data_IF_451930175186
#
_entry.id   IF_451930175186
#
_cell.length_a   1.000
_cell.length_b   1.000
_cell.length_c   1.000
_cell.angle_alpha   90.00
_cell.angle_beta   90.00
_cell.angle_gamma   90.00
#
_symmetry.space_group_name_H-M   'P 1'
#
loop_
_entity.id
_entity.type
_entity.pdbx_description
1 polymer ?
#
# COMPACT_ATOMS: atom_id res chain seq x y z
N UNK A 1 1.78 25.19 30.30
CA UNK A 1 0.41 25.02 29.60
C UNK A 1 0.45 23.51 29.10
N UNK A 2 -0.45 22.58 29.77
CA UNK A 2 -0.23 21.38 29.63
C UNK A 2 -1.25 20.73 28.15
N UNK A 3 -2.50 21.55 28.11
CA UNK A 3 -3.55 21.45 26.78
C UNK A 3 -2.90 22.06 25.76
N UNK A 4 -2.19 23.24 25.97
CA UNK A 4 -1.70 23.59 24.43
C UNK A 4 -0.92 22.34 23.99
N UNK A 5 0.32 21.90 25.13
CA UNK A 5 1.03 21.04 24.56
C UNK A 5 0.46 19.74 23.97
N UNK A 6 -0.69 19.25 24.66
CA UNK A 6 -1.48 18.09 24.35
C UNK A 6 -2.00 18.32 22.97
N UNK A 7 -2.25 19.52 22.85
CA UNK A 7 -3.10 19.83 21.23
C UNK A 7 -2.04 19.93 20.27
N UNK A 8 -1.42 20.27 20.26
CA UNK A 8 0.37 20.50 19.72
C UNK A 8 0.50 19.00 18.82
N UNK A 9 0.80 18.34 19.85
CA UNK A 9 0.85 17.17 19.90
C UNK A 9 0.23 16.06 18.80
N UNK A 10 -1.16 16.24 19.45
CA UNK A 10 -2.68 16.01 18.26
C UNK A 10 -2.73 15.98 17.36
N UNK A 11 -2.08 17.40 16.92
CA UNK A 11 -2.34 17.78 15.59
C UNK A 11 -0.74 17.36 15.03
N UNK A 12 0.13 17.29 15.21
CA UNK A 12 1.09 16.27 14.27
C UNK A 12 1.20 14.76 14.09
N UNK A 13 0.30 14.37 15.12
CA UNK A 13 -0.21 12.97 14.65
C UNK A 13 -1.15 12.96 14.13
N UNK A 14 -2.17 13.89 13.88
CA UNK A 14 -3.21 13.72 13.10
C UNK A 14 -3.05 14.49 11.57
N UNK A 15 -1.95 15.03 11.33
CA UNK A 15 -1.52 15.53 10.10
C UNK A 15 -0.03 15.21 9.16
N UNK A 16 -0.22 14.08 9.02
CA UNK A 16 1.32 13.01 8.39
C UNK A 16 1.29 14.15 7.21
N UNK A 17 2.47 13.84 7.08
CA UNK A 17 2.74 13.94 5.51
C UNK A 17 3.03 13.46 4.58
N UNK A 18 2.10 13.54 3.50
CA UNK A 18 1.19 12.34 2.67
C UNK A 18 2.49 12.25 1.78
N UNK A 19 2.71 10.98 1.42
CA UNK A 19 3.88 10.23 0.29
C UNK A 19 3.48 9.78 -0.88
N UNK A 20 2.85 10.45 -2.15
CA UNK A 20 2.32 9.95 -3.25
C UNK A 20 3.30 8.81 -3.70
N UNK A 21 1.98 7.65 -4.23
CA UNK A 21 2.80 6.72 -4.53
C UNK A 21 1.72 5.96 -5.99
N UNK A 22 2.84 6.01 -6.93
CA UNK A 22 2.54 5.36 -8.31
C UNK A 22 2.64 4.44 -8.83
N UNK A 23 1.13 3.33 -9.20
CA UNK A 23 2.12 1.95 -8.84
C UNK A 23 1.44 1.35 -10.32
N UNK A 24 1.99 0.53 -10.90
CA UNK A 24 1.88 0.07 -12.15
C UNK A 24 2.15 -1.79 -11.63
N UNK A 25 1.25 -2.56 -11.99
CA UNK A 25 1.64 -3.97 -11.99
C UNK A 25 0.98 -4.61 -13.12
N UNK A 26 1.15 -5.99 -13.60
CA UNK A 26 0.67 -6.75 -14.67
C UNK A 26 0.85 -8.11 -14.11
N UNK A 27 -0.01 -8.88 -15.11
CA UNK A 27 0.16 -10.47 -14.54
C UNK A 27 -0.33 -11.89 -15.44
N UNK A 28 -0.33 -12.35 -15.31
CA UNK A 28 -1.36 -13.58 -15.92
C UNK A 28 -2.74 -12.99 -15.29
N UNK A 29 -3.63 -13.33 -16.06
CA UNK A 29 -5.47 -13.21 -15.77
C UNK A 29 -5.65 -14.01 -14.67
N UNK A 30 -5.23 -15.25 -13.94
CA UNK A 30 -5.18 -16.64 -13.33
C UNK A 30 -4.40 -15.68 -12.18
N UNK A 31 -3.01 -15.50 -12.23
CA UNK A 31 -2.58 -15.27 -10.78
C UNK A 31 -2.72 -13.76 -10.38
N UNK A 32 -3.25 -13.22 -11.43
CA UNK A 32 -4.02 -11.70 -11.11
C UNK A 32 -5.45 -12.03 -9.98
N UNK A 33 -6.08 -12.71 -10.71
CA UNK A 33 -7.44 -12.70 -10.18
C UNK A 33 -7.18 -13.57 -8.72
N UNK A 34 -5.75 -14.37 -8.11
CA UNK A 34 -5.93 -14.77 -7.04
C UNK A 34 -4.89 -13.67 -6.20
N UNK A 35 -3.63 -12.92 -6.64
CA UNK A 35 -3.67 -11.97 -5.81
C UNK A 35 -4.56 -10.60 -5.57
N UNK A 36 -5.66 -10.13 -6.50
CA UNK A 36 -7.06 -9.60 -5.70
C UNK A 36 -8.02 -10.06 -5.00
N UNK A 37 -8.24 -11.57 -5.28
CA UNK A 37 -9.07 -11.93 -4.12
C UNK A 37 -8.08 -12.28 -2.64
N UNK A 38 -6.99 -12.16 -2.84
CA UNK A 38 -6.09 -12.81 -1.71
C UNK A 38 -5.26 -11.41 -0.59
N UNK A 39 -5.52 -10.94 -1.44
CA UNK A 39 -4.18 -9.26 -1.35
C UNK A 39 -5.18 -8.28 -1.00
N UNK A 40 -6.30 -8.03 -1.86
CA UNK A 40 -6.78 -6.73 -2.06
C UNK A 40 -8.44 -6.89 -1.58
N UNK A 41 -9.27 -5.80 -1.76
CA UNK A 41 -10.59 -5.43 -1.25
C UNK A 41 -11.18 -5.08 -2.76
N UNK A 42 -12.05 -5.36 -3.46
CA UNK A 42 -12.71 -4.90 -4.09
C UNK A 42 -13.76 -3.67 -3.16
N UNK A 43 -14.12 -2.70 -4.34
CA UNK A 43 -15.12 -1.15 -3.82
C UNK A 43 -16.49 -1.84 -3.89
N UNK A 44 -16.51 -1.80 -2.17
CA UNK A 44 -18.46 -2.25 -2.09
C UNK A 44 -19.36 -1.45 -2.73
N UNK A 45 -19.33 0.11 -3.04
CA UNK A 45 -19.86 0.61 -3.83
C UNK A 45 -19.95 0.21 -5.72
N UNK A 46 -19.46 -0.77 -6.18
CA UNK A 46 -19.39 -0.75 -7.70
C UNK A 46 -19.00 -0.38 -8.59
N UNK A 47 -17.73 0.35 -8.34
CA UNK A 47 -16.94 1.21 -9.11
C UNK A 47 -16.06 0.02 -9.71
N UNK A 48 -15.61 -1.14 -9.43
CA UNK A 48 -14.66 -2.18 -10.34
C UNK A 48 -13.38 -1.88 -9.97
N UNK A 49 -13.08 -1.00 -8.89
CA UNK A 49 -11.96 -0.35 -8.46
C UNK A 49 -11.39 -1.33 -7.10
N UNK A 50 -10.45 -1.09 -6.68
CA UNK A 50 -9.23 -1.91 -5.78
C UNK A 50 -8.41 -1.04 -5.05
N UNK A 51 -8.19 -2.05 -3.44
CA UNK A 51 -7.22 -1.37 -2.64
C UNK A 51 -6.57 -2.46 -2.24
N UNK A 52 -4.96 -2.51 -2.25
CA UNK A 52 -4.32 -3.68 -1.49
C UNK A 52 -4.63 -3.26 -0.06
N UNK A 53 -4.58 -4.41 0.39
CA UNK A 53 -4.79 -4.67 2.25
C UNK A 53 -3.70 -5.06 2.69
N UNK A 54 -2.64 -4.06 3.32
CA UNK A 54 -1.97 -4.35 3.83
C UNK A 54 -1.65 -5.34 5.41
N UNK A 55 -3.05 -5.60 6.04
CA UNK A 55 -3.07 -6.08 6.69
C UNK A 55 -3.08 -7.87 6.47
N UNK A 56 -3.36 -8.03 5.16
CA UNK A 56 -3.62 -9.34 4.42
C UNK A 56 -1.71 -9.55 3.91
N UNK A 57 -1.21 -8.50 3.45
CA UNK A 57 -0.12 -8.66 2.87
C UNK A 57 1.25 -9.12 3.86
N UNK A 58 0.80 -8.07 4.93
CA UNK A 58 2.47 -8.04 6.02
C UNK A 58 1.33 -8.08 7.13
N UNK A 59 1.42 -8.67 7.63
CA UNK A 59 0.19 -8.85 9.33
C UNK A 59 0.63 -7.89 10.19
N UNK A 60 0.01 -7.09 11.39
CA UNK A 60 1.32 -6.25 11.94
C UNK A 60 1.16 -7.42 13.16
N UNK A 61 2.08 -7.43 13.71
CA UNK A 61 2.14 -8.18 14.95
C UNK A 61 1.84 -8.11 16.13
N UNK A 62 2.18 -8.65 17.21
CA UNK A 62 1.58 -8.47 18.48
C UNK A 62 2.26 -7.07 19.22
N UNK A 63 1.58 -5.85 19.96
CA UNK A 63 1.69 -4.67 20.83
C UNK A 63 0.73 -4.65 21.72
N UNK A 64 1.40 -4.25 23.15
CA UNK A 64 0.37 -3.36 23.86
C UNK A 64 -0.14 -2.25 23.31
N UNK A 65 -2.03 -2.05 24.00
CA UNK A 65 -2.66 -1.15 23.89
C UNK A 65 -2.07 0.14 24.44
N UNK A 66 -2.02 0.88 23.95
CA UNK A 66 -1.72 2.63 24.88
C UNK A 66 -2.69 3.56 24.42
N UNK A 67 -2.94 4.41 25.21
CA UNK A 67 -4.08 5.64 25.18
C UNK A 67 -3.71 6.99 23.74
N UNK A 68 -2.54 6.89 23.44
CA UNK A 68 -1.59 7.43 22.15
C UNK A 68 -1.37 6.41 20.94
N UNK A 69 -1.86 5.22 21.24
CA UNK A 69 -1.78 4.53 20.08
C UNK A 69 -0.71 4.42 19.31
N UNK A 70 0.38 5.02 20.24
CA UNK A 70 1.78 4.74 19.50
C UNK A 70 2.31 3.73 19.40
N UNK A 71 2.28 2.52 20.36
CA UNK A 71 2.95 1.33 20.16
C UNK A 71 1.90 0.43 18.59
N UNK A 72 0.86 0.76 18.37
CA UNK A 72 0.04 0.54 17.20
C UNK A 72 0.61 0.96 15.48
N UNK A 73 1.45 2.35 15.86
CA UNK A 73 1.95 3.34 15.21
C UNK A 73 2.90 2.85 14.80
N UNK A 74 3.65 2.22 15.92
CA UNK A 74 4.60 2.18 15.55
C UNK A 74 5.08 0.47 15.08
N UNK A 75 4.05 -0.73 15.22
CA UNK A 75 4.00 -1.79 14.39
C UNK A 75 3.56 -1.85 13.52
N UNK A 76 2.39 -0.69 13.19
CA UNK A 76 2.10 -0.88 11.44
C UNK A 76 3.09 -0.12 10.53
N UNK A 77 4.02 0.52 10.97
CA UNK A 77 4.99 1.11 10.65
C UNK A 77 6.31 0.18 10.15
N UNK A 78 6.72 -0.85 11.32
CA UNK A 78 7.24 -1.75 11.29
C UNK A 78 6.51 -2.51 10.01
N UNK A 79 5.42 -3.43 9.64
CA UNK A 79 5.22 -3.93 9.29
C UNK A 79 4.62 -3.78 7.82
N UNK A 80 4.81 -2.29 7.55
CA UNK A 80 3.98 -2.22 6.26
C UNK A 80 5.59 -0.79 5.76
N UNK A 81 5.87 0.11 6.38
CA UNK A 81 6.91 1.27 6.03
C UNK A 81 6.06 2.55 6.05
N UNK A 82 4.98 2.63 6.67
CA UNK A 82 4.17 3.69 6.32
C UNK A 82 2.71 3.27 7.85
N UNK A 83 2.18 4.14 8.35
CA UNK A 83 1.56 5.10 9.64
C UNK A 83 0.11 3.96 9.64
N UNK A 84 -0.25 3.85 8.47
CA UNK A 84 -2.06 3.34 8.07
C UNK A 84 -1.72 2.21 6.69
N UNK A 85 -2.87 1.47 6.70
CA UNK A 85 -3.37 0.66 5.54
C UNK A 85 -3.95 1.47 4.94
N UNK A 86 -3.70 1.03 3.27
CA UNK A 86 -4.28 1.75 2.17
C UNK A 86 -5.52 1.80 2.61
N UNK A 87 -6.22 2.79 2.01
CA UNK A 87 -7.88 3.19 2.36
C UNK A 87 -8.89 3.33 1.49
N UNK A 88 -8.04 4.18 0.46
CA UNK A 88 -8.64 4.32 -0.93
C UNK A 88 -8.47 2.99 -1.97
N UNK A 89 -9.86 3.30 -2.61
CA UNK A 89 -10.37 2.35 -3.64
C UNK A 89 -9.43 2.93 -4.82
N UNK A 90 -8.31 2.99 -5.02
CA UNK A 90 -7.37 4.05 -6.00
C UNK A 90 -7.06 3.03 -7.04
N UNK A 91 -7.18 1.37 -7.23
CA UNK A 91 -6.46 0.96 -8.21
C UNK A 91 -7.51 0.25 -9.22
N UNK A 92 -7.30 0.64 -10.88
CA UNK A 92 -8.06 0.25 -11.23
C UNK A 92 -7.52 -0.80 -12.55
N UNK A 93 -8.13 -2.25 -12.54
CA UNK A 93 -7.97 -2.70 -13.82
C UNK A 93 -8.51 -2.94 -14.75
N UNK A 94 -7.30 -3.44 -15.79
CA UNK A 94 -7.51 -3.79 -17.30
C UNK A 94 -7.26 -4.89 -17.77
N UNK A 95 -8.42 -5.56 -18.18
CA UNK A 95 -7.77 -6.62 -19.06
C UNK A 95 -7.39 -6.78 -20.38
N UNK A 96 -6.43 -7.51 -20.88
CA UNK A 96 -5.72 -6.96 -22.26
C UNK A 96 -5.64 -8.51 -22.79
N UNK A 97 -5.29 -8.77 -23.89
CA UNK A 97 -4.96 -10.31 -24.24
C UNK A 97 -3.90 -9.87 -25.51
N UNK A 98 -2.69 -10.36 -25.33
CA UNK A 98 -1.76 -10.78 -26.54
C UNK A 98 -1.28 -12.12 -26.74
N UNK A 99 -1.16 -12.29 -27.70
CA UNK A 99 -0.61 -13.65 -27.99
C UNK A 99 -1.01 -14.85 -28.11
N UNK A 100 -2.86 -14.55 -28.23
CA UNK A 100 -3.61 -15.22 -27.30
C UNK A 100 -3.85 -15.76 -25.83
N UNK A 101 -2.90 -14.95 -24.66
CA UNK A 101 -2.98 -14.92 -23.62
C UNK A 101 -3.55 -13.95 -23.11
N UNK A 102 -4.18 -13.98 -21.72
CA UNK A 102 -5.25 -13.03 -20.91
C UNK A 102 -4.17 -12.59 -20.09
N UNK A 103 -4.46 -11.04 -19.95
CA UNK A 103 -3.51 -10.50 -19.16
C UNK A 103 -4.18 -9.21 -18.20
N UNK A 104 -3.61 -9.18 -17.15
CA UNK A 104 -4.77 -7.89 -15.54
C UNK A 104 -3.53 -7.00 -15.89
N UNK A 105 -3.81 -6.17 -16.06
CA UNK A 105 -3.14 -4.52 -15.70
C UNK A 105 -3.75 -3.61 -14.71
N UNK A 106 -2.92 -3.73 -13.90
CA UNK A 106 -3.44 -3.02 -12.20
C UNK A 106 -2.69 -1.79 -11.84
N UNK A 107 -3.40 -0.21 -11.78
CA UNK A 107 -2.66 0.92 -11.63
C UNK A 107 -3.63 1.63 -11.09
N UNK A 108 -2.78 2.64 -10.47
CA UNK A 108 -3.55 3.62 -9.38
C UNK A 108 -2.12 4.42 -8.76
N UNK A 109 -2.76 5.67 -8.05
CA UNK A 109 -2.02 6.57 -7.69
C UNK A 109 -2.95 6.71 -6.19
N UNK A 110 -1.79 7.04 -4.88
CA UNK A 110 -2.65 7.05 -3.67
C UNK A 110 -1.62 7.25 -2.51
N UNK A 111 -2.04 7.95 -1.36
CA UNK A 111 -1.44 8.53 -0.65
C UNK A 111 -0.81 7.81 1.03
N UNK A 112 0.57 7.87 0.95
CA UNK A 112 0.45 6.92 2.18
C UNK A 112 1.22 8.05 3.35
N UNK A 113 0.47 7.88 4.58
CA UNK A 113 1.49 8.97 5.63
C UNK A 113 2.64 8.82 5.93
N UNK A 114 3.39 9.69 5.69
CA UNK A 114 5.00 9.72 6.51
C UNK A 114 6.26 8.75 5.08
N UNK A 115 5.63 8.36 4.24
CA UNK A 115 6.70 7.80 3.10
C UNK A 115 6.04 6.34 2.59
N UNK A 116 6.58 5.78 1.60
CA UNK A 116 6.31 5.00 0.59
C UNK A 116 6.55 3.60 1.81
N UNK A 117 5.37 2.40 1.09
CA UNK A 117 5.03 1.45 1.96
C UNK A 117 6.32 0.27 1.48
N UNK A 118 7.45 0.67 2.09
CA UNK A 118 8.99 -0.51 1.08
C UNK A 118 9.00 -1.70 1.83
N UNK A 119 7.82 -2.00 3.27
CA UNK A 119 7.76 -3.56 3.35
C UNK A 119 6.86 -3.34 2.97
N UNK A 120 5.68 -3.16 2.47
CA UNK A 120 4.75 -3.74 1.87
C UNK A 120 5.44 -4.57 0.16
N UNK A 121 5.94 -3.36 -0.23
CA UNK A 121 6.16 -3.45 -1.69
C UNK A 121 7.35 -5.41 -1.39
N UNK A 122 8.16 -4.86 -0.47
CA UNK A 122 9.16 -6.09 -0.53
C UNK A 122 8.64 -7.42 0.12
N UNK A 123 7.72 -7.39 0.44
CA UNK A 123 6.40 -8.28 0.74
C UNK A 123 5.79 -8.86 -0.58
N UNK A 124 5.62 -7.89 -1.02
CA UNK A 124 4.76 -8.29 -2.20
C UNK A 124 5.41 -9.05 -3.14
N UNK A 125 6.53 -8.45 -3.44
CA UNK A 125 8.04 -9.16 -4.45
C UNK A 125 8.69 -10.84 -3.65
N UNK A 126 8.62 -10.95 -2.55
CA UNK A 126 8.31 -12.00 -1.74
C UNK A 126 7.39 -12.85 -2.20
N UNK A 127 6.11 -12.87 -2.08
CA UNK A 127 4.95 -13.80 -2.43
C UNK A 127 4.98 -14.30 -4.03
N UNK A 128 5.35 -13.03 -4.55
CA UNK A 128 5.44 -13.42 -5.97
C UNK A 128 6.41 -14.34 -6.38
N UNK A 129 7.50 -14.13 -5.84
CA UNK A 129 8.39 -15.57 -6.29
C UNK A 129 8.10 -16.15 -5.13
N UNK A 130 7.59 -16.66 -4.05
CA UNK A 130 7.66 -17.78 -3.12
C UNK A 130 6.44 -18.68 -3.84
N UNK A 131 5.59 -18.09 -4.59
CA UNK A 131 4.12 -18.30 -5.03
C UNK A 131 4.57 -19.09 -6.59
N UNK A 132 5.57 -18.44 -7.17
CA UNK A 132 5.74 -18.75 -8.81
C UNK A 132 4.61 -18.21 -9.37
N UNK A 133 4.43 -16.60 -9.45
CA UNK A 133 2.77 -16.29 -10.14
C UNK A 133 3.61 -15.69 -11.07
N UNK A 134 3.46 -15.40 -12.12
CA UNK A 134 3.27 -14.86 -13.43
C UNK A 134 3.12 -13.45 -13.35
N UNK A 135 3.08 -12.52 -12.28
CA UNK A 135 3.17 -11.31 -12.07
C UNK A 135 4.10 -10.16 -11.53
N UNK A 136 4.63 -9.21 -12.40
CA UNK A 136 5.28 -8.34 -12.34
C UNK A 136 5.25 -6.56 -11.67
N UNK A 137 5.80 -6.03 -10.80
CA UNK A 137 6.09 -4.47 -10.76
C UNK A 137 6.16 -3.89 -11.49
N UNK A 138 5.98 -3.44 -12.30
CA UNK A 138 6.27 -2.63 -13.78
C UNK A 138 7.28 -1.24 -12.77
N UNK A 139 6.18 -0.52 -12.12
CA UNK A 139 6.62 0.40 -11.51
C UNK A 139 6.44 0.78 -10.37
N UNK A 140 7.06 1.33 -8.78
CA UNK A 140 6.08 2.07 -7.76
C UNK A 140 7.10 3.00 -7.70
N UNK A 141 6.66 4.20 -8.58
CA UNK A 141 7.20 5.56 -7.59
C UNK A 141 6.49 6.27 -6.63
N UNK A 142 7.56 7.06 -5.94
CA UNK A 142 6.66 7.91 -4.55
C UNK A 142 7.75 8.74 -4.94
N UNK A 143 6.84 9.72 -4.38
CA UNK A 143 7.34 11.09 -3.89
C UNK A 143 6.59 12.26 -2.80
N UNK A 144 7.69 12.18 -1.41
CA UNK A 144 7.28 13.07 -0.35
C UNK A 144 7.11 14.46 -1.02
N UNK A 145 6.05 15.42 -0.65
CA UNK A 145 5.37 16.76 -0.56
C UNK A 145 7.03 17.61 -0.57
N UNK A 146 6.78 18.62 -1.13
CA UNK A 146 7.29 19.57 -1.54
C UNK A 146 8.88 19.07 -2.33
N UNK A 147 8.46 17.89 -2.93
CA UNK A 147 9.84 17.21 -4.10
C UNK A 147 10.97 17.19 -3.51
N UNK A 148 11.32 17.10 -2.11
CA UNK A 148 12.32 16.84 -1.58
C UNK A 148 12.40 15.48 -1.54
N UNK A 149 11.76 14.77 -1.80
CA UNK A 149 12.35 13.26 -1.59
C UNK A 149 11.14 12.85 -2.80
N UNK A 150 11.80 12.03 -3.75
CA UNK A 150 10.99 11.19 -4.76
C UNK A 150 12.33 10.12 -5.27
N UNK A 151 11.70 8.93 -5.87
CA UNK A 151 12.34 7.50 -6.08
C UNK A 151 11.30 6.80 -6.45
N UNK A 152 11.63 5.59 -6.85
CA UNK A 152 11.36 4.38 -7.13
C UNK A 152 11.78 3.05 -6.20
N UNK A 153 10.41 2.20 -5.25
CA UNK A 153 11.07 1.05 -5.18
C UNK A 153 11.38 -0.02 -6.15
N UNK A 154 11.87 -0.86 -5.52
CA UNK A 154 13.05 -1.00 -4.35
C UNK A 154 14.21 0.53 -4.40
N UNK A 155 14.20 1.26 -3.52
CA UNK A 155 15.17 1.69 -3.20
C UNK A 155 16.72 1.24 -3.52
#
# INVERSE_FOLDING_TARGET
MPVLKAKIVQEVMTMPNWCMNDVRMHGSKEHMKLFLSEFCDEDPNGTGRYRLVYQKISPVGEYEKDETNFNRINAQSEAWGCKWDMSDYAFVIQEETWNDKEYINLEGSYDTPWGPPHVIYDKLVEIIEERDWAIEIDEWFFKEPGMRFAGWLPE
#
